data_IF_518355628459
#
_entry.id   IF_518355628459
#
_cell.length_a   1.000
_cell.length_b   1.000
_cell.length_c   1.000
_cell.angle_alpha   90.00
_cell.angle_beta   90.00
_cell.angle_gamma   90.00
#
_symmetry.space_group_name_H-M   'P 1'
#
loop_
_entity.id
_entity.type
_entity.pdbx_description
1 polymer ?
2 non-polymer ?
3 water ?
#
# COMPACT_ATOMS: atom_id res chain seq x y z
N UNK A 24 10.31 -25.05 13.28
CA UNK A 24 11.75 -24.90 13.16
C UNK A 24 12.21 -23.47 13.37
N UNK A 25 11.35 -22.67 14.01
CA UNK A 25 11.63 -21.26 14.23
C UNK A 25 12.29 -21.06 15.58
N UNK A 26 13.29 -20.18 15.63
CA UNK A 26 13.91 -19.83 16.89
C UNK A 26 12.97 -18.95 17.71
N UNK A 27 13.23 -18.88 19.02
CA UNK A 27 12.40 -18.07 19.89
C UNK A 27 12.49 -16.60 19.53
N UNK A 28 13.64 -16.14 19.04
CA UNK A 28 13.76 -14.75 18.59
C UNK A 28 12.88 -14.50 17.37
N UNK A 29 12.78 -15.48 16.47
CA UNK A 29 11.94 -15.31 15.28
C UNK A 29 10.46 -15.37 15.63
N UNK A 30 10.10 -16.17 16.63
CA UNK A 30 8.71 -16.20 17.08
C UNK A 30 8.31 -14.88 17.71
N UNK A 31 9.19 -14.30 18.54
CA UNK A 31 8.89 -12.98 19.10
C UNK A 31 8.76 -11.92 18.03
N UNK A 32 9.53 -12.05 16.95
CA UNK A 32 9.46 -11.09 15.85
C UNK A 32 8.09 -11.13 15.18
N UNK A 33 7.61 -12.33 14.85
CA UNK A 33 6.32 -12.46 14.20
C UNK A 33 5.21 -12.02 15.14
N UNK A 34 5.33 -12.35 16.43
CA UNK A 34 4.30 -11.98 17.40
C UNK A 34 4.14 -10.47 17.47
N UNK A 35 5.25 -9.74 17.52
CA UNK A 35 5.18 -8.28 17.62
C UNK A 35 4.67 -7.65 16.33
N UNK A 36 4.98 -8.23 15.17
CA UNK A 36 4.47 -7.67 13.92
C UNK A 36 2.97 -7.89 13.79
N UNK A 37 2.49 -9.07 14.20
CA UNK A 37 1.05 -9.33 14.19
C UNK A 37 0.33 -8.41 15.17
N UNK A 38 0.92 -8.21 16.35
CA UNK A 38 0.32 -7.29 17.32
C UNK A 38 0.25 -5.87 16.77
N UNK A 39 1.32 -5.43 16.11
CA UNK A 39 1.31 -4.12 15.46
C UNK A 39 0.19 -4.02 14.43
N UNK A 40 0.04 -5.05 13.60
CA UNK A 40 -0.97 -5.03 12.56
C UNK A 40 -2.38 -5.08 13.14
N UNK A 41 -2.56 -5.83 14.23
CA UNK A 41 -3.87 -5.94 14.84
C UNK A 41 -4.35 -4.59 15.38
N UNK A 42 -3.44 -3.78 15.90
CA UNK A 42 -3.82 -2.52 16.54
C UNK A 42 -3.96 -1.36 15.57
N UNK A 43 -3.33 -1.41 14.40
CA UNK A 43 -3.26 -0.25 13.53
C UNK A 43 -3.95 -0.43 12.19
N UNK A 44 -4.47 -1.62 11.89
CA UNK A 44 -5.15 -1.89 10.63
C UNK A 44 -6.64 -2.06 10.90
N UNK A 45 -7.41 -1.01 10.62
CA UNK A 45 -8.87 -1.04 10.72
C UNK A 45 -9.41 -1.79 9.51
N UNK A 46 -9.52 -3.11 9.66
CA UNK A 46 -9.93 -3.96 8.54
C UNK A 46 -11.32 -3.61 8.03
N UNK A 47 -12.20 -3.15 8.92
CA UNK A 47 -13.56 -2.79 8.53
C UNK A 47 -13.72 -1.31 8.16
N UNK A 48 -12.65 -0.53 8.24
CA UNK A 48 -12.66 0.89 7.85
C UNK A 48 -13.75 1.68 8.55
N UNK A 49 -14.11 1.28 9.78
CA UNK A 49 -15.25 1.89 10.45
C UNK A 49 -14.98 3.31 10.92
N UNK A 50 -13.72 3.72 11.00
CA UNK A 50 -13.36 5.05 11.47
C UNK A 50 -12.97 5.99 10.35
N UNK A 51 -13.24 5.63 9.10
CA UNK A 51 -12.98 6.45 7.94
C UNK A 51 -14.25 7.26 7.66
N UNK A 52 -14.26 8.53 8.08
CA UNK A 52 -15.46 9.35 8.05
C UNK A 52 -15.18 10.70 7.39
N UNK A 53 -16.26 11.40 7.07
CA UNK A 53 -16.22 12.80 6.61
C UNK A 53 -15.35 13.00 5.38
N UNK A 54 -15.29 11.99 4.52
CA UNK A 54 -14.46 12.07 3.32
C UNK A 54 -15.23 12.71 2.18
N UNK A 55 -14.47 13.34 1.27
CA UNK A 55 -15.05 14.02 0.13
C UNK A 55 -15.47 13.01 -0.94
N UNK A 56 -16.39 13.44 -1.79
CA UNK A 56 -17.00 12.61 -2.81
C UNK A 56 -17.12 13.40 -4.11
N UNK A 57 -17.23 12.72 -5.25
CA UNK A 57 -17.46 13.44 -6.51
C UNK A 57 -18.75 14.24 -6.46
N UNK A 58 -18.67 15.51 -6.84
CA UNK A 58 -19.75 16.44 -6.54
C UNK A 58 -21.03 16.08 -7.27
N UNK A 59 -22.15 16.30 -6.60
CA UNK A 59 -23.46 16.07 -7.18
C UNK A 59 -23.89 17.26 -8.03
N UNK A 79 -0.54 20.49 -23.80
CA UNK A 79 0.79 20.86 -23.32
C UNK A 79 1.18 19.97 -22.15
N UNK A 80 1.36 20.57 -20.97
CA UNK A 80 1.52 19.76 -19.77
C UNK A 80 0.21 19.09 -19.38
N UNK A 81 -0.93 19.69 -19.74
CA UNK A 81 -2.22 19.07 -19.47
C UNK A 81 -2.47 17.85 -20.35
N UNK A 82 -1.80 17.76 -21.50
CA UNK A 82 -1.88 16.55 -22.31
C UNK A 82 -1.13 15.39 -21.67
N UNK A 83 -0.05 15.68 -20.96
CA UNK A 83 0.70 14.68 -20.20
C UNK A 83 0.08 14.41 -18.83
N UNK A 84 -0.66 15.37 -18.27
CA UNK A 84 -1.34 15.14 -17.00
C UNK A 84 -2.38 14.04 -17.12
N UNK A 85 -2.98 13.89 -18.30
CA UNK A 85 -3.96 12.83 -18.52
C UNK A 85 -3.30 11.45 -18.50
N UNK A 86 -2.01 11.35 -18.78
CA UNK A 86 -1.29 10.08 -18.75
C UNK A 86 -0.74 9.76 -17.37
N UNK A 87 -1.08 10.52 -16.35
CA UNK A 87 -0.53 10.34 -15.01
C UNK A 87 -1.58 9.99 -13.98
N UNK A 88 -2.84 9.91 -14.36
CA UNK A 88 -3.90 9.61 -13.41
C UNK A 88 -3.96 8.11 -13.16
N UNK A 89 -4.72 7.72 -12.14
CA UNK A 89 -5.02 6.31 -11.98
C UNK A 89 -5.69 5.76 -13.22
N UNK A 90 -4.92 5.08 -14.06
CA UNK A 90 -5.43 4.63 -15.34
C UNK A 90 -6.53 3.57 -15.21
N UNK A 91 -6.81 3.09 -14.01
CA UNK A 91 -7.84 2.07 -13.79
C UNK A 91 -9.17 2.73 -13.44
N UNK A 92 -10.18 2.51 -14.28
CA UNK A 92 -11.49 3.09 -14.07
C UNK A 92 -12.26 2.28 -13.02
N UNK A 93 -12.73 2.95 -11.98
CA UNK A 93 -13.42 2.29 -10.87
C UNK A 93 -14.75 2.98 -10.62
N UNK A 94 -15.79 2.18 -10.41
CA UNK A 94 -17.04 2.67 -9.84
C UNK A 94 -16.96 2.59 -8.32
N UNK A 95 -17.88 3.30 -7.67
CA UNK A 95 -17.78 3.53 -6.23
C UNK A 95 -19.10 3.14 -5.58
N UNK A 96 -19.02 2.38 -4.48
CA UNK A 96 -20.18 1.87 -3.76
C UNK A 96 -20.16 2.37 -2.32
N UNK A 97 -21.33 2.76 -1.81
CA UNK A 97 -21.48 3.18 -0.42
C UNK A 97 -22.71 2.49 0.15
N UNK A 98 -22.50 1.49 1.00
CA UNK A 98 -23.60 0.76 1.62
C UNK A 98 -23.94 1.45 2.94
N UNK A 99 -25.13 2.05 3.01
CA UNK A 99 -25.56 2.69 4.24
C UNK A 99 -25.97 1.68 5.29
N UNK A 100 -25.85 2.09 6.55
CA UNK A 100 -26.20 1.20 7.65
C UNK A 100 -27.65 0.77 7.62
N UNK A 101 -28.52 1.54 6.96
CA UNK A 101 -29.94 1.21 6.88
C UNK A 101 -30.28 0.24 5.77
N UNK A 102 -29.38 0.05 4.81
CA UNK A 102 -29.63 -0.81 3.65
C UNK A 102 -29.58 -0.09 2.33
N UNK A 103 -29.44 1.24 2.32
CA UNK A 103 -29.39 1.98 1.07
C UNK A 103 -28.03 1.82 0.39
N UNK A 104 -28.02 1.97 -0.92
CA UNK A 104 -26.80 1.87 -1.72
C UNK A 104 -26.68 3.10 -2.62
N UNK A 105 -25.64 3.90 -2.39
CA UNK A 105 -25.25 4.95 -3.31
C UNK A 105 -24.18 4.41 -4.24
N UNK A 106 -24.36 4.61 -5.54
CA UNK A 106 -23.43 4.09 -6.53
C UNK A 106 -22.99 5.19 -7.48
N UNK A 107 -21.69 5.22 -7.77
CA UNK A 107 -21.09 6.24 -8.63
C UNK A 107 -20.47 5.58 -9.85
N UNK A 108 -20.92 5.98 -11.04
CA UNK A 108 -20.27 5.65 -12.31
C UNK A 108 -19.53 6.86 -12.83
N UNK A 109 -18.26 6.74 -13.20
CA UNK A 109 -17.50 7.92 -13.60
C UNK A 109 -17.66 8.21 -15.08
N UNK A 110 -17.26 9.39 -15.53
CA UNK A 110 -17.37 9.74 -16.94
C UNK A 110 -16.09 9.43 -17.72
N UNK A 111 -16.22 9.46 -19.04
CA UNK A 111 -15.08 9.28 -19.93
C UNK A 111 -14.35 10.62 -20.12
N UNK A 112 -13.13 10.54 -20.65
CA UNK A 112 -12.33 11.74 -20.86
C UNK A 112 -12.91 12.62 -21.97
N UNK A 116 -11.66 19.32 -17.26
CA UNK A 116 -11.22 19.22 -15.87
C UNK A 116 -12.11 18.28 -15.06
N UNK A 117 -12.90 17.46 -15.75
CA UNK A 117 -13.71 16.43 -15.09
C UNK A 117 -12.91 15.17 -14.80
N UNK A 118 -11.66 15.09 -15.26
CA UNK A 118 -10.78 13.99 -14.90
C UNK A 118 -10.21 14.15 -13.50
N UNK A 119 -10.46 15.28 -12.85
CA UNK A 119 -9.97 15.55 -11.50
C UNK A 119 -11.02 15.34 -10.43
N UNK A 120 -12.18 14.76 -10.77
CA UNK A 120 -13.29 14.68 -9.84
C UNK A 120 -13.04 13.67 -8.71
N UNK A 121 -12.19 12.68 -8.94
CA UNK A 121 -11.93 11.65 -7.94
C UNK A 121 -10.69 11.94 -7.09
N UNK A 122 -9.92 12.98 -7.41
CA UNK A 122 -8.70 13.26 -6.67
C UNK A 122 -8.94 13.61 -5.21
N UNK A 123 -9.91 14.48 -4.85
CA UNK A 123 -10.10 14.77 -3.41
C UNK A 123 -10.48 13.55 -2.60
N UNK A 124 -11.32 12.66 -3.14
CA UNK A 124 -11.66 11.45 -2.40
C UNK A 124 -10.47 10.53 -2.24
N UNK A 125 -9.68 10.37 -3.31
CA UNK A 125 -8.49 9.53 -3.22
C UNK A 125 -7.54 10.07 -2.16
N UNK A 126 -7.38 11.39 -2.08
CA UNK A 126 -6.46 11.97 -1.12
C UNK A 126 -6.92 11.73 0.32
N UNK A 127 -8.24 11.72 0.56
CA UNK A 127 -8.73 11.46 1.91
C UNK A 127 -8.51 10.00 2.30
N UNK A 128 -8.82 9.07 1.39
CA UNK A 128 -8.55 7.65 1.64
C UNK A 128 -7.06 7.43 1.86
N UNK A 129 -6.23 8.05 1.01
CA UNK A 129 -4.78 7.93 1.14
C UNK A 129 -4.31 8.42 2.51
N UNK A 130 -4.86 9.55 2.97
CA UNK A 130 -4.47 10.10 4.26
C UNK A 130 -4.92 9.19 5.41
N UNK A 131 -6.09 8.57 5.28
CA UNK A 131 -6.55 7.67 6.33
C UNK A 131 -5.68 6.42 6.39
N UNK A 132 -5.28 5.89 5.23
CA UNK A 132 -4.36 4.75 5.22
C UNK A 132 -3.01 5.12 5.80
N UNK A 133 -2.48 6.28 5.42
CA UNK A 133 -1.14 6.66 5.87
C UNK A 133 -1.08 6.83 7.38
N UNK A 134 -2.17 7.29 8.00
CA UNK A 134 -2.17 7.42 9.46
C UNK A 134 -2.01 6.07 10.13
N UNK A 135 -2.70 5.05 9.62
CA UNK A 135 -2.54 3.71 10.17
C UNK A 135 -1.16 3.13 9.93
N UNK A 136 -0.58 3.42 8.77
CA UNK A 136 0.74 2.88 8.45
C UNK A 136 1.80 3.49 9.36
N UNK A 137 1.71 4.79 9.63
CA UNK A 137 2.64 5.45 10.53
C UNK A 137 2.49 4.88 11.94
N UNK A 138 1.26 4.60 12.37
CA UNK A 138 1.06 4.02 13.70
C UNK A 138 1.61 2.61 13.77
N UNK A 139 1.50 1.86 12.68
CA UNK A 139 2.09 0.53 12.61
C UNK A 139 3.60 0.59 12.80
N UNK A 140 4.26 1.56 12.15
CA UNK A 140 5.71 1.67 12.28
C UNK A 140 6.11 2.03 13.71
N UNK A 141 5.39 2.97 14.33
CA UNK A 141 5.82 3.51 15.62
C UNK A 141 5.66 2.52 16.77
N UNK A 142 4.85 1.47 16.62
CA UNK A 142 4.73 0.48 17.67
C UNK A 142 5.78 -0.63 17.57
N UNK A 143 6.44 -0.76 16.43
CA UNK A 143 7.46 -1.79 16.25
C UNK A 143 8.74 -1.36 16.97
N UNK A 144 9.26 -2.23 17.83
CA UNK A 144 10.43 -1.87 18.63
C UNK A 144 11.64 -1.60 17.75
N UNK A 145 11.86 -2.42 16.72
CA UNK A 145 12.99 -2.19 15.83
C UNK A 145 12.90 -0.83 15.16
N UNK A 146 11.70 -0.37 14.86
CA UNK A 146 11.51 0.96 14.29
C UNK A 146 11.63 2.04 15.36
N UNK A 147 11.07 1.78 16.55
CA UNK A 147 11.08 2.76 17.62
C UNK A 147 12.50 3.15 18.03
N UNK A 148 13.47 2.26 17.84
CA UNK A 148 14.83 2.48 18.31
C UNK A 148 15.71 3.21 17.30
N UNK A 149 15.26 3.36 16.05
CA UNK A 149 16.05 4.08 15.07
C UNK A 149 16.01 5.58 15.36
N UNK A 150 17.03 6.32 14.92
CA UNK A 150 17.01 7.78 15.09
C UNK A 150 15.77 8.38 14.43
N UNK A 151 15.28 9.48 15.02
CA UNK A 151 14.01 10.06 14.58
C UNK A 151 14.08 10.51 13.12
N UNK A 152 15.24 11.00 12.69
CA UNK A 152 15.38 11.41 11.29
C UNK A 152 15.42 10.21 10.35
N UNK A 153 15.84 9.05 10.84
CA UNK A 153 15.83 7.83 10.04
C UNK A 153 14.44 7.21 9.96
N UNK A 154 13.67 7.33 11.05
CA UNK A 154 12.28 6.90 11.02
C UNK A 154 11.49 7.70 9.99
N UNK A 155 11.70 9.01 9.94
CA UNK A 155 11.04 9.84 8.94
C UNK A 155 11.45 9.45 7.54
N UNK A 156 12.74 9.19 7.32
CA UNK A 156 13.20 8.83 5.98
C UNK A 156 12.61 7.50 5.53
N UNK A 157 12.48 6.54 6.45
CA UNK A 157 11.96 5.23 6.10
C UNK A 157 10.46 5.29 5.79
N UNK A 158 9.72 6.10 6.54
CA UNK A 158 8.29 6.24 6.27
C UNK A 158 8.03 6.95 4.95
N UNK A 159 8.90 7.90 4.59
CA UNK A 159 8.72 8.64 3.34
C UNK A 159 8.81 7.71 2.12
N UNK A 160 9.64 6.68 2.20
CA UNK A 160 9.88 5.83 1.05
C UNK A 160 8.99 4.61 0.96
N UNK A 161 8.33 4.24 2.06
CA UNK A 161 7.60 2.98 2.12
C UNK A 161 6.10 3.12 2.33
N UNK A 162 5.60 4.33 2.63
CA UNK A 162 4.18 4.48 2.93
C UNK A 162 3.30 4.04 1.75
N UNK A 163 3.71 4.41 0.53
CA UNK A 163 2.95 3.97 -0.64
C UNK A 163 2.94 2.44 -0.75
N UNK A 164 4.08 1.80 -0.51
CA UNK A 164 4.17 0.35 -0.70
C UNK A 164 3.32 -0.39 0.32
N UNK A 165 3.29 0.09 1.56
CA UNK A 165 2.49 -0.58 2.58
C UNK A 165 1.00 -0.38 2.35
N UNK A 166 0.61 0.79 1.80
CA UNK A 166 -0.79 1.00 1.46
C UNK A 166 -1.23 0.00 0.39
N UNK A 167 -0.38 -0.22 -0.62
CA UNK A 167 -0.65 -1.26 -1.62
C UNK A 167 -0.79 -2.63 -0.97
N UNK A 168 0.14 -2.96 -0.05
CA UNK A 168 0.14 -4.27 0.56
C UNK A 168 -1.12 -4.49 1.42
N UNK A 169 -1.48 -3.48 2.22
CA UNK A 169 -2.68 -3.60 3.04
C UNK A 169 -3.94 -3.69 2.18
N UNK A 170 -3.96 -2.96 1.06
CA UNK A 170 -5.12 -3.00 0.17
C UNK A 170 -5.26 -4.34 -0.53
N UNK A 171 -4.15 -5.05 -0.76
CA UNK A 171 -4.25 -6.36 -1.41
C UNK A 171 -5.02 -7.35 -0.56
N UNK A 172 -4.98 -7.19 0.77
CA UNK A 172 -5.68 -8.11 1.66
C UNK A 172 -7.20 -7.97 1.57
N UNK A 173 -7.70 -6.79 1.18
CA UNK A 173 -9.13 -6.60 1.02
C UNK A 173 -9.56 -6.71 -0.45
N UNK A 174 -8.65 -7.12 -1.33
CA UNK A 174 -8.94 -7.21 -2.75
C UNK A 174 -9.60 -8.54 -3.08
N UNK A 175 -10.63 -8.47 -3.91
CA UNK A 175 -11.38 -9.65 -4.38
C UNK A 175 -11.05 -9.81 -5.87
N UNK A 176 -10.18 -10.77 -6.17
CA UNK A 176 -9.75 -11.02 -7.55
C UNK A 176 -10.85 -11.66 -8.40
N UNK A 177 -11.91 -12.18 -7.77
CA UNK A 177 -12.98 -12.85 -8.46
C UNK A 177 -14.10 -11.90 -8.87
N UNK A 178 -14.14 -10.71 -8.25
CA UNK A 178 -15.08 -9.66 -8.61
C UNK A 178 -14.39 -8.37 -9.06
N UNK A 179 -13.06 -8.29 -8.98
CA UNK A 179 -12.33 -7.10 -9.36
C UNK A 179 -12.63 -5.92 -8.47
N UNK A 180 -12.61 -6.14 -7.15
CA UNK A 180 -13.14 -5.19 -6.19
C UNK A 180 -12.28 -5.14 -4.94
N UNK A 181 -12.01 -3.92 -4.47
CA UNK A 181 -11.37 -3.68 -3.19
C UNK A 181 -12.47 -3.33 -2.17
N UNK A 182 -12.74 -4.27 -1.28
CA UNK A 182 -13.85 -4.16 -0.33
C UNK A 182 -13.33 -3.53 0.97
N UNK A 183 -13.74 -2.29 1.22
CA UNK A 183 -13.24 -1.50 2.34
C UNK A 183 -14.39 -1.18 3.29
N UNK A 184 -14.92 -2.21 3.92
CA UNK A 184 -16.08 -2.02 4.80
C UNK A 184 -17.31 -1.65 3.99
N UNK A 185 -17.93 -0.52 4.34
CA UNK A 185 -19.10 -0.06 3.60
C UNK A 185 -18.75 0.57 2.25
N UNK A 186 -17.47 0.74 1.96
CA UNK A 186 -16.98 1.30 0.70
C UNK A 186 -16.52 0.18 -0.21
N UNK A 187 -16.61 0.43 -1.53
CA UNK A 187 -16.11 -0.54 -2.51
C UNK A 187 -15.58 0.22 -3.72
N UNK A 188 -14.42 -0.21 -4.21
CA UNK A 188 -13.85 0.31 -5.45
C UNK A 188 -13.88 -0.85 -6.45
N UNK A 189 -14.90 -0.87 -7.29
CA UNK A 189 -15.07 -1.93 -8.28
C UNK A 189 -14.52 -1.47 -9.63
N UNK A 190 -13.79 -2.37 -10.28
CA UNK A 190 -13.25 -2.07 -11.60
C UNK A 190 -14.35 -2.10 -12.65
N UNK A 191 -14.25 -1.21 -13.63
CA UNK A 191 -15.22 -1.14 -14.72
C UNK A 191 -14.77 -2.05 -15.86
N UNK A 192 -15.72 -2.77 -16.44
CA UNK A 192 -15.43 -3.69 -17.53
C UNK A 192 -15.40 -2.97 -18.88
N UNK A 196 -11.13 -7.57 -22.27
CA UNK A 196 -11.63 -7.85 -20.94
C UNK A 196 -10.57 -7.75 -19.85
N UNK A 197 -10.62 -8.69 -18.90
CA UNK A 197 -9.66 -8.71 -17.78
C UNK A 197 -8.26 -9.14 -18.20
N UNK A 198 -8.00 -9.23 -19.51
CA UNK A 198 -6.67 -9.50 -20.05
C UNK A 198 -5.98 -8.24 -20.53
N UNK A 199 -6.69 -7.37 -21.24
CA UNK A 199 -6.15 -6.07 -21.63
C UNK A 199 -6.07 -5.09 -20.47
N UNK A 200 -6.82 -5.35 -19.39
CA UNK A 200 -6.81 -4.46 -18.22
C UNK A 200 -5.62 -4.72 -17.31
N UNK A 201 -5.09 -5.95 -17.29
CA UNK A 201 -3.99 -6.30 -16.41
C UNK A 201 -2.62 -5.97 -17.01
N UNK A 202 -2.58 -5.25 -18.13
CA UNK A 202 -1.32 -4.71 -18.62
C UNK A 202 -0.80 -3.58 -17.74
N UNK A 203 -1.70 -2.90 -17.04
CA UNK A 203 -1.32 -1.87 -16.09
C UNK A 203 -0.59 -2.52 -14.92
N UNK A 204 0.65 -2.12 -14.62
CA UNK A 204 1.47 -2.88 -13.65
C UNK A 204 0.87 -2.97 -12.26
N UNK A 205 0.15 -1.95 -11.80
CA UNK A 205 -0.38 -1.99 -10.44
C UNK A 205 -1.46 -3.04 -10.31
N UNK A 206 -2.31 -3.17 -11.35
CA UNK A 206 -3.36 -4.18 -11.31
C UNK A 206 -2.78 -5.57 -11.44
N UNK A 207 -1.78 -5.75 -12.31
CA UNK A 207 -1.11 -7.04 -12.41
C UNK A 207 -0.43 -7.42 -11.10
N UNK A 208 0.09 -6.44 -10.37
CA UNK A 208 0.68 -6.72 -9.06
C UNK A 208 -0.36 -7.29 -8.10
N UNK A 209 -1.58 -6.77 -8.14
CA UNK A 209 -2.60 -7.18 -7.17
C UNK A 209 -3.14 -8.58 -7.47
N UNK A 210 -3.33 -8.91 -8.75
CA UNK A 210 -3.80 -10.25 -9.10
C UNK A 210 -2.77 -11.31 -8.79
N UNK A 211 -1.49 -11.00 -9.02
CA UNK A 211 -0.44 -11.97 -8.77
C UNK A 211 -0.21 -12.19 -7.28
N UNK A 212 -0.26 -11.11 -6.49
CA UNK A 212 -0.06 -11.27 -5.05
C UNK A 212 -1.22 -12.03 -4.41
N UNK A 213 -2.44 -11.81 -4.88
CA UNK A 213 -3.57 -12.57 -4.36
C UNK A 213 -3.46 -14.05 -4.71
N UNK A 214 -2.95 -14.34 -5.91
CA UNK A 214 -2.86 -15.73 -6.36
C UNK A 214 -1.89 -16.56 -5.52
N UNK A 215 -0.96 -15.91 -4.81
CA UNK A 215 -0.04 -16.64 -3.95
C UNK A 215 -0.68 -17.15 -2.67
N UNK A 216 -1.85 -16.61 -2.31
CA UNK A 216 -2.65 -17.08 -1.16
C UNK A 216 -1.83 -17.05 0.14
N UNK A 217 -1.37 -15.85 0.49
CA UNK A 217 -0.47 -15.67 1.62
C UNK A 217 -1.22 -15.63 2.94
N UNK A 218 -0.52 -16.02 4.00
CA UNK A 218 -1.03 -15.91 5.36
C UNK A 218 -0.89 -14.49 5.87
N UNK A 219 -1.63 -14.19 6.94
CA UNK A 219 -1.49 -12.88 7.59
C UNK A 219 -0.05 -12.62 8.00
N UNK A 220 0.64 -13.65 8.50
CA UNK A 220 2.02 -13.48 8.93
C UNK A 220 2.94 -13.17 7.75
N UNK A 221 2.65 -13.73 6.57
CA UNK A 221 3.47 -13.44 5.40
C UNK A 221 3.27 -12.01 4.92
N UNK A 222 2.04 -11.50 5.03
CA UNK A 222 1.76 -10.12 4.64
C UNK A 222 2.50 -9.13 5.54
N UNK A 223 2.43 -9.34 6.86
CA UNK A 223 3.04 -8.40 7.78
C UNK A 223 4.56 -8.43 7.66
N UNK A 224 5.14 -9.56 7.24
CA UNK A 224 6.58 -9.62 7.02
C UNK A 224 6.99 -8.89 5.75
N UNK A 225 6.14 -8.93 4.72
CA UNK A 225 6.40 -8.11 3.53
C UNK A 225 6.38 -6.63 3.88
N UNK A 226 5.45 -6.21 4.74
CA UNK A 226 5.44 -4.83 5.21
C UNK A 226 6.76 -4.48 5.89
N UNK A 227 7.26 -5.37 6.75
CA UNK A 227 8.46 -5.07 7.52
C UNK A 227 9.68 -4.92 6.61
N UNK A 228 9.86 -5.88 5.68
CA UNK A 228 10.97 -5.83 4.74
C UNK A 228 10.92 -4.54 3.91
N UNK A 229 9.72 -4.13 3.51
CA UNK A 229 9.57 -2.91 2.72
C UNK A 229 9.86 -1.68 3.56
N UNK A 230 9.31 -1.61 4.78
CA UNK A 230 9.52 -0.46 5.64
C UNK A 230 10.99 -0.28 5.99
N UNK A 231 11.72 -1.38 6.16
CA UNK A 231 13.13 -1.33 6.55
C UNK A 231 14.07 -1.45 5.35
N UNK A 232 13.77 -0.79 4.23
CA UNK A 232 14.69 -0.82 3.09
C UNK A 232 15.79 0.22 3.28
N UNK A 233 17.07 -0.18 3.29
CA UNK A 233 18.13 0.78 3.66
C UNK A 233 18.48 1.75 2.55
N UNK A 234 18.09 1.48 1.31
CA UNK A 234 18.40 2.29 0.15
C UNK A 234 17.40 3.43 -0.09
N UNK A 235 16.66 3.83 0.93
CA UNK A 235 15.73 4.94 0.76
C UNK A 235 16.48 6.27 0.81
N UNK A 236 16.06 7.26 0.03
CA UNK A 236 16.74 8.57 0.06
C UNK A 236 16.73 9.19 1.45
N UNK A 237 17.93 9.39 2.00
CA UNK A 237 18.11 10.12 3.24
C UNK A 237 18.49 9.27 4.44
N UNK A 238 18.53 7.95 4.32
CA UNK A 238 18.78 7.10 5.48
C UNK A 238 20.24 7.23 5.89
N UNK A 239 20.47 7.29 7.20
CA UNK A 239 21.80 7.43 7.78
C UNK A 239 22.37 6.11 8.29
N UNK A 240 21.59 5.39 9.10
CA UNK A 240 22.02 4.11 9.66
C UNK A 240 21.77 2.97 8.68
N UNK A 241 22.43 3.05 7.52
CA UNK A 241 22.22 2.06 6.48
C UNK A 241 22.64 0.66 6.95
N UNK A 242 23.71 0.57 7.74
CA UNK A 242 24.14 -0.72 8.26
C UNK A 242 23.11 -1.31 9.22
N UNK A 243 22.52 -0.46 10.08
CA UNK A 243 21.53 -0.95 11.04
C UNK A 243 20.25 -1.38 10.33
N UNK A 244 19.76 -0.55 9.41
CA UNK A 244 18.56 -0.88 8.66
C UNK A 244 18.78 -2.12 7.81
N UNK A 245 20.00 -2.31 7.29
CA UNK A 245 20.29 -3.47 6.46
C UNK A 245 20.27 -4.75 7.28
N UNK A 246 20.86 -4.74 8.48
CA UNK A 246 20.84 -5.93 9.32
C UNK A 246 19.42 -6.27 9.75
N UNK A 247 18.60 -5.25 10.02
CA UNK A 247 17.20 -5.48 10.37
C UNK A 247 16.42 -6.09 9.22
N UNK A 248 16.63 -5.57 8.00
CA UNK A 248 15.93 -6.09 6.84
C UNK A 248 16.25 -7.56 6.60
N UNK A 249 17.52 -7.94 6.82
CA UNK A 249 17.93 -9.31 6.54
C UNK A 249 17.28 -10.30 7.53
N UNK A 250 17.17 -9.90 8.79
CA UNK A 250 16.52 -10.76 9.78
C UNK A 250 15.03 -10.94 9.46
N UNK A 251 14.39 -9.88 8.97
CA UNK A 251 12.98 -9.99 8.58
C UNK A 251 12.81 -10.94 7.40
N UNK A 252 13.70 -10.87 6.41
CA UNK A 252 13.61 -11.76 5.25
C UNK A 252 13.96 -13.19 5.63
N UNK A 253 14.93 -13.38 6.52
CA UNK A 253 15.29 -14.73 6.96
C UNK A 253 14.14 -15.34 7.75
N UNK A 254 13.45 -14.54 8.57
CA UNK A 254 12.28 -15.04 9.29
C UNK A 254 11.19 -15.49 8.33
N UNK A 255 10.99 -14.74 7.24
CA UNK A 255 9.98 -15.11 6.24
C UNK A 255 10.35 -16.41 5.53
N UNK A 256 11.62 -16.56 5.15
CA UNK A 256 12.06 -17.80 4.51
C UNK A 256 11.89 -18.98 5.46
N UNK A 257 12.21 -18.80 6.74
CA UNK A 257 12.05 -19.87 7.72
C UNK A 257 10.58 -20.19 7.95
N UNK A 258 9.72 -19.16 7.98
CA UNK A 258 8.29 -19.40 8.16
C UNK A 258 7.74 -20.27 7.04
N UNK A 259 8.12 -19.95 5.79
CA UNK A 259 7.63 -20.73 4.65
C UNK A 259 8.15 -22.15 4.69
N UNK A 260 9.38 -22.34 5.20
CA UNK A 260 9.96 -23.67 5.26
C UNK A 260 9.24 -24.57 6.26
N UNK A 261 8.79 -24.01 7.38
CA UNK A 261 8.15 -24.82 8.41
C UNK A 261 6.65 -24.98 8.24
N UNK A 262 5.97 -24.06 7.55
CA UNK A 262 4.52 -24.04 7.51
C UNK A 262 3.92 -24.43 6.16
N UNK A 263 4.73 -24.65 5.13
CA UNK A 263 4.21 -24.92 3.80
C UNK A 263 5.04 -26.00 3.10
N UNK A 264 4.67 -27.27 3.28
CA UNK A 264 5.42 -28.34 2.60
C UNK A 264 4.93 -28.63 1.19
N UNK A 265 3.78 -28.10 0.79
CA UNK A 265 3.16 -28.49 -0.47
C UNK A 265 4.03 -28.10 -1.66
N UNK A 266 3.92 -28.83 -2.78
CA UNK A 266 4.70 -28.47 -3.98
C UNK A 266 4.23 -27.21 -4.65
N UNK A 267 3.01 -26.74 -4.39
CA UNK A 267 2.56 -25.48 -4.97
C UNK A 267 3.32 -24.29 -4.40
N UNK A 268 3.88 -24.42 -3.20
CA UNK A 268 4.64 -23.36 -2.56
C UNK A 268 6.15 -23.53 -2.72
N UNK A 269 6.57 -24.25 -3.76
CA UNK A 269 7.99 -24.32 -4.09
C UNK A 269 8.44 -22.97 -4.64
N UNK A 270 9.56 -22.46 -4.12
CA UNK A 270 10.10 -21.14 -4.47
C UNK A 270 9.19 -20.00 -4.05
N UNK A 271 8.29 -20.22 -3.09
CA UNK A 271 7.38 -19.16 -2.67
C UNK A 271 8.14 -17.96 -2.10
N UNK A 272 9.16 -18.20 -1.29
CA UNK A 272 9.92 -17.10 -0.72
C UNK A 272 10.58 -16.25 -1.81
N UNK A 273 11.12 -16.90 -2.85
CA UNK A 273 11.75 -16.16 -3.93
C UNK A 273 10.71 -15.40 -4.75
N UNK A 274 9.50 -15.95 -4.87
CA UNK A 274 8.44 -15.25 -5.58
C UNK A 274 8.03 -13.98 -4.85
N UNK A 275 8.03 -14.02 -3.51
CA UNK A 275 7.65 -12.85 -2.72
C UNK A 275 8.71 -11.76 -2.83
N UNK A 276 9.99 -12.13 -2.73
CA UNK A 276 11.06 -11.14 -2.87
C UNK A 276 11.03 -10.48 -4.24
N UNK A 277 10.71 -11.25 -5.28
CA UNK A 277 10.60 -10.67 -6.63
C UNK A 277 9.46 -9.66 -6.69
N UNK A 278 8.32 -9.96 -6.06
CA UNK A 278 7.20 -9.03 -6.04
C UNK A 278 7.54 -7.75 -5.27
N UNK A 279 8.35 -7.87 -4.22
CA UNK A 279 8.76 -6.69 -3.48
C UNK A 279 9.64 -5.78 -4.33
N UNK A 280 10.42 -6.36 -5.25
CA UNK A 280 11.20 -5.55 -6.17
C UNK A 280 10.30 -4.86 -7.19
N UNK A 281 9.22 -5.53 -7.63
CA UNK A 281 8.30 -4.91 -8.57
C UNK A 281 7.45 -3.83 -7.91
N UNK A 282 6.97 -4.10 -6.70
CA UNK A 282 6.25 -3.10 -5.92
C UNK A 282 7.04 -1.81 -5.79
N UNK A 283 8.36 -1.93 -5.72
CA UNK A 283 9.21 -0.76 -5.56
C UNK A 283 9.42 0.00 -6.87
N UNK A 284 9.42 -0.69 -8.01
CA UNK A 284 9.42 0.02 -9.29
C UNK A 284 8.09 0.74 -9.51
N UNK A 285 6.97 0.10 -9.14
CA UNK A 285 5.67 0.75 -9.22
C UNK A 285 5.66 2.00 -8.35
N UNK A 286 6.33 1.94 -7.20
CA UNK A 286 6.36 3.09 -6.29
C UNK A 286 7.08 4.27 -6.92
N UNK A 287 8.24 4.04 -7.54
CA UNK A 287 9.00 5.13 -8.15
C UNK A 287 8.26 5.73 -9.33
N UNK A 288 7.64 4.89 -10.16
CA UNK A 288 6.92 5.39 -11.33
C UNK A 288 5.72 6.24 -10.93
N UNK A 289 5.09 5.95 -9.79
CA UNK A 289 3.89 6.66 -9.38
C UNK A 289 4.18 7.89 -8.54
N UNK A 290 5.30 7.89 -7.80
CA UNK A 290 5.66 9.09 -7.03
C UNK A 290 5.87 10.27 -7.97
N UNK A 291 6.53 10.04 -9.10
CA UNK A 291 6.72 11.12 -10.07
C UNK A 291 5.41 11.49 -10.75
N UNK A 292 4.51 10.52 -10.95
CA UNK A 292 3.24 10.81 -11.59
C UNK A 292 2.37 11.71 -10.72
N UNK A 293 2.36 11.46 -9.41
CA UNK A 293 1.56 12.28 -8.50
C UNK A 293 2.13 13.67 -8.36
N UNK A 294 3.46 13.80 -8.36
CA UNK A 294 4.08 15.11 -8.21
C UNK A 294 3.88 15.97 -9.45
N UNK A 295 3.74 15.34 -10.62
CA UNK A 295 3.41 16.09 -11.82
C UNK A 295 1.99 16.65 -11.74
N UNK A 296 1.03 15.82 -11.33
CA UNK A 296 -0.35 16.27 -11.18
C UNK A 296 -0.43 17.37 -10.13
N UNK A 297 0.29 17.19 -9.02
CA UNK A 297 0.22 18.15 -7.91
C UNK A 297 0.67 19.55 -8.34
N UNK A 298 1.58 19.63 -9.32
CA UNK A 298 2.00 20.94 -9.81
C UNK A 298 0.95 21.58 -10.71
N UNK A 299 0.13 20.79 -11.39
CA UNK A 299 -0.89 21.31 -12.29
C UNK A 299 -2.24 21.45 -11.59
N UNK A 300 -2.61 20.48 -10.75
CA UNK A 300 -3.89 20.50 -10.06
C UNK A 300 -3.68 20.07 -8.61
N UNK A 301 -3.52 21.02 -7.69
CA UNK A 301 -3.21 20.66 -6.30
C UNK A 301 -4.33 19.83 -5.66
N UNK A 302 -3.92 18.81 -4.91
CA UNK A 302 -4.87 17.89 -4.29
C UNK A 302 -4.32 17.26 -3.02
N UNK A 303 -3.00 17.30 -2.85
CA UNK A 303 -2.36 16.59 -1.74
C UNK A 303 -2.74 17.20 -0.39
N UNK A 304 -3.09 16.35 0.57
CA UNK A 304 -3.37 16.80 1.92
C UNK A 304 -2.06 17.17 2.62
N UNK A 305 -2.14 17.90 3.75
CA UNK A 305 -0.91 18.23 4.48
C UNK A 305 -0.06 17.03 4.85
N UNK A 306 -0.68 15.93 5.30
CA UNK A 306 0.10 14.74 5.64
C UNK A 306 0.72 14.10 4.40
N UNK A 307 0.06 14.20 3.24
CA UNK A 307 0.67 13.72 2.02
C UNK A 307 1.84 14.61 1.57
N UNK A 308 1.73 15.92 1.78
CA UNK A 308 2.84 16.81 1.47
C UNK A 308 4.07 16.48 2.30
N UNK A 309 3.86 16.20 3.59
CA UNK A 309 4.97 15.86 4.48
C UNK A 309 5.73 14.62 3.98
N UNK A 310 5.00 13.64 3.45
CA UNK A 310 5.63 12.40 2.97
C UNK A 310 6.22 12.55 1.58
N UNK A 311 5.80 13.55 0.81
CA UNK A 311 6.34 13.79 -0.53
C UNK A 311 7.44 14.84 -0.54
N UNK A 312 7.80 15.39 0.61
CA UNK A 312 8.82 16.42 0.67
C UNK A 312 8.35 17.80 0.27
N UNK A 313 7.04 18.01 0.11
CA UNK A 313 6.52 19.32 -0.23
C UNK A 313 6.65 20.25 0.98
N UNK A 314 7.15 21.46 0.74
CA UNK A 314 7.47 22.40 1.81
C UNK A 314 6.40 23.45 2.05
N UNK A 315 5.66 23.86 1.01
CA UNK A 315 4.72 24.95 1.12
C UNK A 315 5.23 26.28 0.65
N UNK A 316 6.50 26.35 0.24
CA UNK A 316 7.09 27.59 -0.27
C UNK A 316 7.52 27.41 -1.72
N UNK A 317 8.42 28.28 -2.20
CA UNK A 317 8.97 28.21 -3.57
C UNK A 317 7.88 28.04 -4.63
#
# INVERSE_FOLDING_TARGET
MKKGHHHHHHGSERTGTQPLGVQGLTEEQRMMIRELMDAQMKTFDTTFSHFKNFRLPGVLSSGCELPESLQAPSREEAAKWSQVRKDLCSLKVSLQLRGEDGSVWNYKPPADSGGKEIFSLLPHMADMSTYMFKGIISFAKVISYFRDLPIEDQISLLKGAAFELCQLRFNTVFNAETGTWECGRLSYCLEDTAGGFQQLLLEPMLKFHYMLKKLQLHEEEYVLMQAISLFSPDRPGVLQHRVVDQLQEQFAITLKSYIECNRPQPAHRFLFLKIMAMLTELRSINAQHTQRLLRIQDIHPFATPLMQELFGITGSLVPR
#
